data_IF_973973431789
#
_entry.id   IF_973973431789
#
_cell.length_a   1.000
_cell.length_b   1.000
_cell.length_c   1.000
_cell.angle_alpha   90.00
_cell.angle_beta   90.00
_cell.angle_gamma   90.00
#
_symmetry.space_group_name_H-M   'P 1'
#
loop_
_entity.id
_entity.type
_entity.pdbx_description
1 polymer ?
#
# COMPACT_ATOMS: atom_id res chain seq x y z
N UNK A 1 -10.98 -43.11 -44.97
CA UNK A 1 -9.60 -43.49 -44.92
C UNK A 1 -9.71 -44.24 -43.07
N UNK A 2 -9.70 -45.55 -42.43
CA UNK A 2 -9.92 -46.28 -41.27
C UNK A 2 -8.43 -46.82 -40.92
N UNK A 3 -8.10 -46.17 -39.63
CA UNK A 3 -7.30 -46.81 -38.98
C UNK A 3 -7.22 -46.99 -37.56
N UNK A 4 -7.54 -47.47 -37.07
CA UNK A 4 -7.65 -47.68 -35.37
C UNK A 4 -6.49 -48.53 -34.63
N UNK A 5 -5.45 -47.80 -33.86
CA UNK A 5 -4.57 -48.34 -32.99
C UNK A 5 -5.19 -48.49 -31.40
N UNK A 6 -5.63 -48.95 -30.72
CA UNK A 6 -5.03 -49.87 -30.77
C UNK A 6 -4.35 -49.78 -28.99
N UNK A 7 -5.13 -50.30 -28.01
CA UNK A 7 -4.65 -50.81 -26.12
C UNK A 7 -3.31 -50.69 -26.69
N UNK A 8 -2.36 -50.48 -25.22
CA UNK A 8 -1.79 -51.42 -24.46
C UNK A 8 -1.89 -51.27 -22.77
N UNK A 9 -2.54 -51.75 -21.87
CA UNK A 9 -1.81 -51.39 -20.64
C UNK A 9 -1.10 -52.84 -19.97
N UNK A 10 -0.41 -52.97 -18.86
CA UNK A 10 -0.50 -53.97 -18.05
C UNK A 10 0.12 -53.67 -17.14
N UNK A 11 -0.63 -54.93 -15.41
CA UNK A 11 -1.03 -54.52 -14.48
C UNK A 11 0.23 -54.68 -13.40
N UNK A 12 -0.10 -54.10 -12.05
CA UNK A 12 -0.25 -54.87 -11.08
C UNK A 12 -0.42 -53.98 -9.79
N UNK A 13 -1.44 -54.58 -9.34
CA UNK A 13 -1.59 -53.81 -8.14
C UNK A 13 -0.91 -55.15 -7.01
N UNK A 14 -1.03 -54.55 -5.47
CA UNK A 14 -1.79 -55.19 -4.36
C UNK A 14 -2.52 -54.20 -3.59
N UNK A 15 -3.55 -54.19 -3.04
CA UNK A 15 -4.19 -53.77 -2.15
C UNK A 15 -4.29 -54.87 -1.10
N UNK A 16 -4.73 -54.18 0.22
CA UNK A 16 -4.93 -52.82 0.96
C UNK A 16 -4.73 -52.68 2.31
N UNK A 17 -4.10 -51.41 2.74
CA UNK A 17 -4.56 -50.73 4.45
C UNK A 17 -5.28 -50.14 4.38
N UNK A 18 -6.36 -50.95 5.29
CA UNK A 18 -7.81 -50.42 5.70
C UNK A 18 -7.11 -49.57 6.98
N UNK A 19 -7.18 -48.42 7.08
CA UNK A 19 -7.34 -47.89 8.29
C UNK A 19 -8.54 -46.64 8.15
N UNK A 20 -9.65 -47.43 8.86
CA UNK A 20 -11.03 -46.44 9.02
C UNK A 20 -10.52 -45.19 10.36
N UNK A 21 -11.50 -44.21 10.28
CA UNK A 21 -11.62 -42.75 10.36
C UNK A 21 -11.14 -42.05 12.12
N UNK A 22 -10.12 -41.10 12.12
CA UNK A 22 -10.12 -40.80 13.19
C UNK A 22 -11.02 -39.45 12.86
N UNK A 23 -11.83 -39.12 13.77
CA UNK A 23 -12.49 -38.02 13.80
C UNK A 23 -12.02 -36.99 14.15
N UNK A 24 -12.71 -36.02 13.73
CA UNK A 24 -12.20 -34.34 13.77
C UNK A 24 -12.58 -33.75 15.17
N UNK A 25 -11.88 -33.47 15.67
CA UNK A 25 -12.44 -31.63 15.92
C UNK A 25 -12.09 -30.73 16.01
N UNK A 26 -12.28 -29.10 14.82
CA UNK A 26 -12.17 -28.28 15.25
C UNK A 26 -10.99 -26.99 15.12
N UNK A 27 -11.18 -26.53 14.49
CA UNK A 27 -10.23 -24.85 14.53
C UNK A 27 -8.22 -25.09 13.97
N UNK A 28 -8.58 -25.46 13.14
CA UNK A 28 -7.21 -25.15 12.12
C UNK A 28 -6.88 -23.44 12.07
N UNK A 29 -6.84 -22.84 12.75
CA UNK A 29 -5.92 -21.38 13.07
C UNK A 29 -4.76 -22.07 11.74
N UNK A 30 -5.15 -21.04 10.43
CA UNK A 30 -4.11 -21.12 9.49
C UNK A 30 -2.70 -20.69 9.84
N UNK A 31 -1.42 -21.12 9.95
CA UNK A 31 -0.63 -20.88 10.15
C UNK A 31 0.18 -19.47 10.25
N UNK A 32 0.59 -19.14 11.35
CA UNK A 32 0.51 -17.57 11.14
C UNK A 32 2.31 -17.75 10.56
N UNK A 33 2.35 -16.96 9.75
CA UNK A 33 3.41 -16.37 9.19
C UNK A 33 4.51 -15.61 10.36
N UNK A 34 5.75 -16.20 10.84
CA UNK A 34 6.22 -15.61 11.96
C UNK A 34 6.65 -14.60 11.37
N UNK A 35 6.45 -13.43 11.86
CA UNK A 35 6.99 -11.92 11.65
C UNK A 35 8.38 -12.07 12.81
N UNK A 36 8.96 -11.63 11.34
CA UNK A 36 10.75 -11.80 11.91
C UNK A 36 10.83 -10.62 12.97
N UNK A 37 10.95 -10.20 13.86
CA UNK A 37 11.24 -9.19 15.19
C UNK A 37 10.17 -8.78 15.81
N UNK A 38 10.18 -9.88 17.03
CA UNK A 38 9.47 -9.64 18.30
C UNK A 38 8.96 -7.99 18.50
N UNK A 39 8.68 -7.23 18.32
CA UNK A 39 7.99 -5.86 18.22
C UNK A 39 7.82 -5.43 16.70
N UNK A 40 8.30 -5.86 16.04
CA UNK A 40 8.53 -5.16 14.54
C UNK A 40 6.63 -5.11 14.14
N UNK A 41 5.81 -5.73 14.35
CA UNK A 41 4.25 -5.94 13.97
C UNK A 41 3.68 -5.72 14.92
N UNK A 42 3.55 -5.25 15.93
CA UNK A 42 2.75 -4.19 16.69
C UNK A 42 2.52 -2.89 16.62
N UNK A 43 1.12 -2.53 16.39
CA UNK A 43 0.60 -0.69 15.92
C UNK A 43 0.37 -0.52 17.30
N UNK A 44 -0.36 -1.32 18.19
CA UNK A 44 -1.17 -0.93 19.69
C UNK A 44 -1.21 -2.26 20.59
N UNK A 45 -1.84 -1.62 22.00
CA UNK A 45 -2.28 -2.82 23.06
C UNK A 45 -3.15 -2.20 23.49
N UNK A 46 -4.07 -2.49 23.45
CA UNK A 46 -5.85 -2.73 24.26
C UNK A 46 -5.66 -3.74 25.02
N UNK A 47 -6.32 -3.57 26.61
CA UNK A 47 -6.67 -4.11 27.61
C UNK A 47 -5.65 -5.73 27.34
N UNK A 48 -4.61 -5.94 27.32
CA UNK A 48 -3.61 -6.71 27.56
C UNK A 48 -3.40 -7.21 26.05
N UNK A 49 -4.17 -6.93 24.99
CA UNK A 49 -4.32 -7.74 23.77
C UNK A 49 -3.23 -6.75 22.48
N UNK A 50 -2.41 -7.45 21.94
CA UNK A 50 -1.69 -6.72 21.27
C UNK A 50 -2.29 -6.48 19.50
N UNK A 51 -2.47 -5.49 18.91
CA UNK A 51 -2.97 -5.08 17.28
C UNK A 51 -2.11 -5.03 16.70
N UNK A 52 -1.92 -6.05 16.01
CA UNK A 52 -0.67 -6.36 14.75
C UNK A 52 -1.20 -5.45 13.34
N UNK A 53 0.28 -5.61 12.50
CA UNK A 53 0.17 -4.98 10.93
C UNK A 53 -0.63 -5.71 10.82
N UNK A 54 -0.18 -7.44 10.82
CA UNK A 54 -1.08 -8.34 9.76
C UNK A 54 -2.78 -8.51 10.08
N UNK A 55 -3.01 -7.55 11.40
CA UNK A 55 -4.38 -8.14 12.13
C UNK A 55 -4.94 -6.53 11.13
N UNK A 56 -4.44 -5.47 11.32
CA UNK A 56 -5.15 -4.09 10.67
C UNK A 56 -4.62 -4.00 9.36
N UNK A 57 -3.93 -4.68 8.34
CA UNK A 57 -3.65 -4.46 7.03
C UNK A 57 -5.02 -5.26 6.32
N UNK A 58 -5.84 -5.84 6.34
CA UNK A 58 -6.69 -6.46 5.76
C UNK A 58 -8.04 -5.11 6.16
N UNK A 59 -8.23 -4.72 7.34
CA UNK A 59 -9.55 -3.42 7.46
C UNK A 59 -9.33 -2.59 7.10
N UNK A 60 -7.71 -2.34 6.59
CA UNK A 60 -7.21 -1.17 6.35
C UNK A 60 -7.49 -0.88 4.78
N UNK A 61 -7.31 -2.08 4.24
CA UNK A 61 -7.18 -2.24 2.53
C UNK A 61 -9.07 -1.95 2.10
N UNK A 62 -9.88 -2.41 3.25
CA UNK A 62 -11.31 -2.69 2.78
C UNK A 62 -11.79 -0.87 2.76
N UNK A 63 -11.34 -0.48 3.87
CA UNK A 63 -11.34 1.08 4.54
C UNK A 63 -10.57 2.15 3.48
N UNK A 64 -9.37 2.01 2.81
CA UNK A 64 -8.70 3.01 2.22
C UNK A 64 -7.86 2.06 1.37
N UNK A 65 -8.05 0.99 1.20
CA UNK A 65 -6.89 0.61 0.30
C UNK A 65 -6.67 0.93 -1.28
N UNK A 66 -8.13 1.44 -1.96
CA UNK A 66 -8.01 1.43 -3.23
C UNK A 66 -7.81 2.78 -3.47
N UNK A 67 -7.93 4.01 -2.19
CA UNK A 67 -7.44 5.39 -2.38
C UNK A 67 -5.47 5.66 -2.45
N UNK A 68 -5.32 4.28 -1.38
CA UNK A 68 -3.68 4.02 -1.12
C UNK A 68 -3.05 4.02 -2.21
N UNK A 69 -3.76 2.51 -3.07
CA UNK A 69 -2.92 2.22 -4.12
C UNK A 69 -3.16 3.13 -4.96
N UNK A 70 -4.12 4.30 -5.38
CA UNK A 70 -3.77 5.15 -6.40
C UNK A 70 -2.88 6.35 -6.00
N UNK A 71 -2.60 6.48 -4.69
CA UNK A 71 -1.45 7.62 -4.46
C UNK A 71 -0.04 6.62 -4.98
N UNK A 72 -0.08 5.78 -4.65
CA UNK A 72 1.18 5.13 -4.73
C UNK A 72 1.55 4.68 -6.49
N UNK A 73 0.42 4.26 -7.29
CA UNK A 73 0.54 4.31 -8.37
C UNK A 73 1.06 5.57 -9.68
N UNK A 74 0.12 7.04 -8.92
CA UNK A 74 0.31 8.35 -9.08
C UNK A 74 1.51 8.41 -9.23
N UNK A 75 1.96 8.18 -8.14
CA UNK A 75 3.51 8.43 -7.49
C UNK A 75 5.04 7.91 -8.69
N UNK A 76 4.31 6.54 -8.76
CA UNK A 76 5.63 5.86 -9.64
C UNK A 76 4.99 6.30 -11.03
N UNK A 77 4.19 6.61 -11.48
CA UNK A 77 4.00 7.38 -13.14
C UNK A 77 4.91 8.80 -13.01
N UNK A 78 4.40 9.51 -11.74
CA UNK A 78 5.33 10.72 -11.62
C UNK A 78 6.81 10.45 -11.77
N UNK A 79 6.98 9.55 -10.96
CA UNK A 79 8.74 9.53 -10.88
C UNK A 79 9.58 9.07 -12.12
N UNK A 80 8.63 8.27 -12.52
CA UNK A 80 9.18 7.33 -14.04
C UNK A 80 9.23 8.72 -15.50
N UNK A 81 8.02 9.87 -15.67
CA UNK A 81 7.93 10.88 -16.03
C UNK A 81 9.20 11.95 -15.93
N UNK A 82 9.51 12.29 -14.44
CA UNK A 82 10.22 12.70 -13.73
C UNK A 82 11.46 12.62 -14.53
N UNK A 83 12.22 11.06 -14.52
CA UNK A 83 13.15 10.80 -14.48
C UNK A 83 13.45 10.61 -16.26
N UNK A 84 12.48 10.47 -17.34
CA UNK A 84 12.42 10.70 -18.21
C UNK A 84 13.26 12.12 -18.55
N UNK A 85 12.49 12.87 -18.52
CA UNK A 85 13.00 14.19 -17.86
C UNK A 85 13.82 15.03 -17.72
N UNK A 86 14.74 13.75 -16.79
CA UNK A 86 16.02 14.29 -15.86
C UNK A 86 15.39 15.65 -15.17
N UNK A 87 14.41 15.37 -14.65
CA UNK A 87 13.21 16.42 -13.38
C UNK A 87 13.39 15.51 -11.94
N UNK A 88 14.42 16.65 -11.18
CA UNK A 88 14.54 15.88 -9.68
C UNK A 88 14.23 17.48 -8.40
N UNK A 89 12.96 17.53 -8.05
CA UNK A 89 12.86 18.50 -7.41
C UNK A 89 13.73 18.06 -5.88
N UNK A 90 14.00 19.58 -5.66
CA UNK A 90 14.91 19.27 -4.78
C UNK A 90 14.32 20.19 -3.21
N UNK A 91 14.40 20.22 -2.34
CA UNK A 91 14.24 20.57 -0.75
C UNK A 91 13.64 22.08 -1.04
N UNK A 92 14.19 22.91 -1.88
CA UNK A 92 13.87 24.25 -2.56
C UNK A 92 12.43 23.89 -3.23
N UNK A 93 12.55 23.37 -4.07
CA UNK A 93 11.30 23.29 -5.04
C UNK A 93 9.65 22.97 -4.25
N UNK A 94 10.41 21.97 -3.40
CA UNK A 94 8.86 22.16 -2.72
C UNK A 94 8.60 22.77 -1.68
N UNK A 95 9.80 23.84 -1.12
CA UNK A 95 9.33 24.88 -0.31
C UNK A 95 8.94 25.64 -1.04
N UNK A 96 9.14 26.76 -2.74
CA UNK A 96 8.34 26.81 -3.43
C UNK A 96 6.94 26.86 -3.28
N UNK A 97 6.60 25.66 -3.77
CA UNK A 97 5.37 24.74 -3.87
C UNK A 97 4.35 25.37 -2.53
N UNK A 98 5.41 24.97 -1.24
CA UNK A 98 4.71 25.06 -0.14
C UNK A 98 3.95 26.85 0.10
N UNK A 99 5.30 28.09 0.20
CA UNK A 99 4.85 29.10 -0.18
C UNK A 99 4.26 29.53 -1.53
N UNK A 100 4.06 29.14 -2.18
CA UNK A 100 2.62 29.38 -3.69
C UNK A 100 1.57 29.24 -2.80
N UNK A 101 1.13 27.96 -2.44
CA UNK A 101 0.51 27.51 -1.37
C UNK A 101 -0.53 28.93 -1.14
N UNK A 102 0.58 28.67 0.43
CA UNK A 102 0.13 29.98 1.32
C UNK A 102 -0.11 30.93 0.75
N UNK A 103 0.63 31.90 0.27
CA UNK A 103 0.25 33.00 -0.86
C UNK A 103 -1.08 32.79 -1.66
N UNK A 104 -1.40 31.87 -1.83
CA UNK A 104 -2.83 31.89 -2.71
C UNK A 104 -3.72 31.89 -1.55
N UNK A 105 -3.50 31.06 -0.41
CA UNK A 105 -4.62 31.05 0.62
C UNK A 105 -5.07 32.22 1.31
N UNK A 106 -4.15 33.10 1.75
CA UNK A 106 -4.42 33.91 2.31
C UNK A 106 -3.15 35.40 2.15
N UNK A 107 -2.89 36.95 2.62
CA UNK A 107 -1.90 37.62 2.40
C UNK A 107 -1.07 37.76 3.38
N UNK A 108 -2.19 37.34 4.97
CA UNK A 108 -1.55 37.64 6.50
C UNK A 108 -1.15 36.15 6.96
N UNK A 109 0.79 36.00 6.58
CA UNK A 109 0.86 35.03 6.82
C UNK A 109 0.40 33.90 7.85
N UNK A 110 0.39 34.73 9.10
CA UNK A 110 -0.45 34.04 10.15
C UNK A 110 -1.62 33.41 9.70
N UNK A 111 -2.58 33.91 8.93
CA UNK A 111 -3.77 33.66 8.90
C UNK A 111 -3.59 32.14 7.85
N UNK A 112 -2.80 32.55 6.67
CA UNK A 112 -2.44 31.29 5.55
C UNK A 112 -2.16 29.98 6.13
N UNK A 113 -1.45 29.98 7.47
CA UNK A 113 -0.79 28.89 7.88
C UNK A 113 -2.08 28.12 8.77
N UNK A 114 -2.61 28.86 9.40
CA UNK A 114 -3.82 28.53 10.14
C UNK A 114 -4.66 27.24 9.09
N UNK A 115 -4.96 28.20 8.00
CA UNK A 115 -6.08 27.75 7.37
C UNK A 115 -5.53 26.72 6.40
N UNK A 116 -4.35 26.30 5.91
CA UNK A 116 -3.20 25.32 5.38
C UNK A 116 -3.66 23.90 6.93
N UNK A 117 -2.95 24.39 8.09
CA UNK A 117 -3.72 23.29 8.84
C UNK A 117 -4.64 23.01 9.24
N UNK A 118 -5.83 23.75 8.93
CA UNK A 118 -7.36 23.24 8.85
C UNK A 118 -7.74 22.21 7.71
N UNK A 119 -7.49 22.86 6.57
CA UNK A 119 -7.39 21.76 5.10
C UNK A 119 -6.79 20.49 5.51
N UNK A 120 -5.14 20.15 5.71
CA UNK A 120 -4.27 19.17 5.90
C UNK A 120 -4.90 18.45 6.83
N UNK A 121 -5.41 19.12 8.14
CA UNK A 121 -6.39 17.90 9.31
C UNK A 121 -7.97 17.23 8.39
N UNK A 122 -8.51 18.31 7.61
CA UNK A 122 -9.75 17.85 7.32
C UNK A 122 -9.54 16.52 5.98
N UNK A 123 -8.37 17.38 4.96
CA UNK A 123 -7.91 15.99 4.34
C UNK A 123 -6.92 14.73 4.19
N UNK A 124 -6.68 14.47 5.77
CA UNK A 124 -5.95 13.67 6.39
C UNK A 124 -4.49 13.57 5.94
N UNK A 125 -4.10 14.56 5.10
CA UNK A 125 -2.83 14.95 5.24
C UNK A 125 -1.63 15.14 6.28
N UNK A 126 -1.69 13.73 6.63
CA UNK A 126 -0.46 13.72 8.02
C UNK A 126 0.88 14.23 6.69
N UNK A 127 2.60 14.16 7.79
CA UNK A 127 3.33 14.54 6.86
C UNK A 127 4.17 13.99 6.01
N UNK A 128 3.88 12.63 5.50
CA UNK A 128 3.96 11.58 4.50
C UNK A 128 3.22 12.19 3.14
N UNK A 129 2.08 12.00 3.31
CA UNK A 129 1.16 12.76 1.99
C UNK A 129 1.25 14.18 1.94
N UNK A 130 1.99 14.80 3.08
CA UNK A 130 1.76 16.51 2.30
C UNK A 130 3.09 16.32 1.52
N UNK A 131 4.20 15.73 1.93
CA UNK A 131 5.71 15.84 1.04
C UNK A 131 5.63 15.37 -0.11
N UNK A 132 4.90 14.57 -0.09
CA UNK A 132 4.15 13.42 -1.62
C UNK A 132 3.61 14.11 -2.48
N UNK A 133 2.72 15.31 -1.75
CA UNK A 133 1.72 16.20 -2.77
C UNK A 133 2.55 17.36 -2.96
N UNK A 134 3.24 17.64 -1.80
CA UNK A 134 4.29 19.29 -2.76
C UNK A 134 5.51 18.65 -3.72
N UNK A 135 6.14 17.52 -3.26
CA UNK A 135 7.18 16.63 -4.44
C UNK A 135 5.99 16.60 -6.04
N UNK A 136 5.05 15.81 -6.04
CA UNK A 136 4.36 16.02 -6.83
C UNK A 136 4.29 16.90 -7.73
N UNK A 137 3.40 17.94 -7.20
CA UNK A 137 3.45 19.72 -7.28
C UNK A 137 4.73 20.39 -8.30
N UNK A 138 5.62 20.20 -7.07
CA UNK A 138 6.87 20.10 -8.19
C UNK A 138 7.59 19.53 -9.65
N UNK A 139 7.58 18.00 -9.34
CA UNK A 139 7.66 17.76 -10.40
C UNK A 139 6.88 18.40 -11.81
N UNK A 140 4.95 18.19 -11.23
CA UNK A 140 4.45 18.71 -12.43
C UNK A 140 4.48 20.33 -13.22
N UNK A 141 5.05 21.15 -12.37
CA UNK A 141 5.16 22.24 -12.71
C UNK A 141 6.95 22.37 -13.25
N UNK A 142 7.66 21.48 -12.92
CA UNK A 142 8.44 21.52 -13.79
C UNK A 142 8.37 20.50 -15.59
N UNK A 143 7.40 20.00 -14.93
CA UNK A 143 6.69 19.55 -16.75
C UNK A 143 6.29 19.70 -17.65
N UNK A 144 5.57 20.98 -17.24
CA UNK A 144 4.48 22.22 -18.07
C UNK A 144 5.45 23.76 -17.70
N UNK A 145 6.89 23.59 -17.61
CA UNK A 145 7.72 24.72 -17.68
C UNK A 145 8.24 24.82 -19.18
N UNK A 146 7.94 25.97 -19.40
CA UNK A 146 7.76 26.29 -21.22
C UNK A 146 9.89 26.48 -21.18
#
# INVERSE_FOLDING_TARGET
MIVAMMLCAPPNAPAPAEKAPATAPADAVPPTAKSVDGAAGIVAIWKDQTVTWDRLRPVLSELAGSAALQEVLLDSVLAERARERRIAPDEAAMHREEETLLRYMDKDPARAQRLLDDVRARQGLGPTRWRALLWRNAVLRALVAP
#
